data_IF_773380993590
#
_entry.id   IF_773380993590
#
_cell.length_a   1.000
_cell.length_b   1.000
_cell.length_c   1.000
_cell.angle_alpha   90.00
_cell.angle_beta   90.00
_cell.angle_gamma   90.00
#
_symmetry.space_group_name_H-M   'P 1'
#
loop_
_entity.id
_entity.type
_entity.pdbx_description
1 polymer ?
#
# COMPACT_ATOMS: atom_id res chain seq x y z
N UNK A 1 -52.08 -43.82 -38.78
CA UNK A 1 -51.26 -44.57 -37.47
C UNK A 1 -50.05 -43.86 -37.17
N UNK A 2 -49.70 -42.83 -36.77
CA UNK A 2 -48.83 -42.23 -37.20
C UNK A 2 -48.57 -40.88 -36.53
N UNK A 3 -49.45 -40.80 -35.37
CA UNK A 3 -49.24 -39.42 -34.44
C UNK A 3 -49.46 -39.78 -33.19
N UNK A 4 -48.72 -41.42 -32.72
CA UNK A 4 -49.26 -41.39 -30.74
C UNK A 4 -47.30 -41.90 -30.68
N UNK A 5 -46.41 -41.80 -31.48
CA UNK A 5 -44.69 -41.64 -31.02
C UNK A 5 -44.18 -40.81 -31.11
N UNK A 6 -44.69 -39.29 -31.12
CA UNK A 6 -44.28 -37.69 -30.83
C UNK A 6 -44.59 -37.54 -29.72
N UNK A 7 -45.25 -37.83 -28.76
CA UNK A 7 -45.73 -37.33 -27.69
C UNK A 7 -44.87 -38.50 -26.30
N UNK A 8 -44.28 -38.96 -26.53
CA UNK A 8 -43.35 -39.92 -26.06
C UNK A 8 -41.64 -39.54 -25.57
N UNK A 9 -41.60 -38.94 -27.01
CA UNK A 9 -40.06 -38.45 -26.91
C UNK A 9 -40.28 -36.77 -26.34
N UNK A 10 -40.94 -36.46 -26.44
CA UNK A 10 -41.08 -34.68 -25.56
C UNK A 10 -40.90 -35.12 -24.03
N UNK A 11 -41.36 -36.24 -23.56
CA UNK A 11 -42.03 -36.38 -22.15
C UNK A 11 -40.19 -36.80 -21.67
N UNK A 12 -39.38 -37.58 -22.24
CA UNK A 12 -38.06 -37.84 -21.86
C UNK A 12 -36.83 -36.68 -21.40
N UNK A 13 -37.22 -35.37 -22.38
CA UNK A 13 -36.35 -33.97 -22.44
C UNK A 13 -36.73 -33.26 -21.43
N UNK A 14 -37.53 -33.88 -20.78
CA UNK A 14 -37.68 -32.86 -19.53
C UNK A 14 -37.62 -33.20 -18.20
N UNK A 15 -36.22 -33.80 -18.38
CA UNK A 15 -35.64 -34.47 -16.89
C UNK A 15 -33.96 -34.31 -17.62
N UNK A 16 -33.51 -33.37 -17.53
CA UNK A 16 -31.99 -32.92 -18.11
C UNK A 16 -32.21 -31.80 -16.66
N UNK A 17 -31.72 -33.02 -15.23
CA UNK A 17 -31.22 -32.75 -14.06
C UNK A 17 -30.32 -31.19 -14.29
N UNK A 18 -30.58 -30.17 -13.94
CA UNK A 18 -30.48 -29.08 -13.29
C UNK A 18 -28.95 -29.42 -12.00
N UNK A 19 -27.94 -30.07 -12.19
CA UNK A 19 -26.79 -30.06 -11.30
C UNK A 19 -26.29 -28.80 -11.00
N UNK A 20 -27.02 -28.10 -10.23
CA UNK A 20 -27.28 -27.24 -9.31
C UNK A 20 -25.77 -27.19 -8.65
N UNK A 21 -24.88 -26.60 -9.52
CA UNK A 21 -23.37 -25.97 -9.06
C UNK A 21 -23.71 -25.66 -8.07
N UNK A 22 -22.96 -26.25 -6.90
CA UNK A 22 -23.26 -26.02 -5.40
C UNK A 22 -22.06 -24.61 -5.46
N UNK A 23 -22.03 -23.29 -5.62
CA UNK A 23 -21.30 -22.29 -5.21
C UNK A 23 -20.54 -23.08 -4.47
N UNK A 24 -19.81 -22.51 -3.80
CA UNK A 24 -18.44 -22.49 -2.80
C UNK A 24 -19.03 -21.90 -1.46
N UNK A 25 -19.37 -22.92 -0.56
CA UNK A 25 -19.73 -22.55 0.99
C UNK A 25 -18.92 -20.95 1.30
N UNK A 26 -20.12 -20.23 1.79
CA UNK A 26 -19.40 -19.41 2.81
C UNK A 26 -18.07 -19.34 3.25
N UNK A 27 -18.19 -20.19 3.69
CA UNK A 27 -17.07 -20.54 4.81
C UNK A 27 -16.00 -20.68 4.05
N UNK A 28 -15.90 -21.70 2.69
CA UNK A 28 -14.44 -21.96 1.77
C UNK A 28 -14.26 -20.04 1.63
N UNK A 29 -15.07 -19.37 0.82
CA UNK A 29 -14.90 -18.09 0.64
C UNK A 29 -13.80 -17.07 1.54
N UNK A 30 -14.66 -17.29 3.21
CA UNK A 30 -13.74 -16.99 3.94
C UNK A 30 -12.69 -17.28 4.13
N UNK A 31 -12.16 -18.36 4.18
CA UNK A 31 -11.16 -18.71 4.53
C UNK A 31 -10.04 -18.85 3.70
N UNK A 32 -10.46 -18.78 2.25
CA UNK A 32 -9.49 -18.34 0.71
C UNK A 32 -8.85 -16.70 0.56
N UNK A 33 -10.46 -15.60 1.63
CA UNK A 33 -9.53 -14.36 1.88
C UNK A 33 -8.69 -14.44 3.01
N UNK A 34 -8.97 -14.82 3.90
CA UNK A 34 -7.90 -15.26 5.02
C UNK A 34 -6.48 -15.40 4.74
N UNK A 35 -6.79 -16.39 3.90
CA UNK A 35 -5.34 -16.88 3.91
C UNK A 35 -4.42 -16.30 2.62
N UNK A 36 -5.26 -15.50 1.86
CA UNK A 36 -4.88 -14.41 0.59
C UNK A 36 -4.04 -13.19 1.57
N UNK A 37 -4.84 -12.87 2.30
CA UNK A 37 -4.61 -11.71 3.69
C UNK A 37 -3.32 -12.27 4.03
N UNK A 38 -3.33 -13.26 4.61
CA UNK A 38 -2.19 -13.61 5.57
C UNK A 38 -0.83 -13.57 4.81
N UNK A 39 -0.76 -13.82 3.39
CA UNK A 39 0.11 -14.43 2.48
C UNK A 39 0.21 -13.07 1.85
N UNK A 40 -0.66 -12.04 1.72
CA UNK A 40 -0.29 -10.85 1.08
C UNK A 40 0.65 -10.07 2.31
N UNK A 41 0.40 -10.00 3.38
CA UNK A 41 0.78 -9.54 4.74
C UNK A 41 1.99 -9.69 5.39
N UNK A 42 2.48 -11.51 4.54
CA UNK A 42 3.63 -11.74 4.96
C UNK A 42 4.83 -11.34 3.28
N UNK A 43 4.00 -11.45 2.25
CA UNK A 43 5.07 -11.29 1.00
C UNK A 43 5.48 -9.24 1.54
N UNK A 44 4.32 -8.60 1.71
CA UNK A 44 4.83 -7.01 1.61
C UNK A 44 5.72 -6.90 3.05
N UNK A 45 4.63 -7.41 4.12
CA UNK A 45 5.76 -7.35 5.42
C UNK A 45 6.94 -7.89 5.38
N UNK A 46 7.42 -8.86 4.73
CA UNK A 46 8.69 -9.19 4.55
C UNK A 46 9.56 -8.07 3.89
N UNK A 47 9.20 -7.29 2.67
CA UNK A 47 9.58 -6.38 2.32
C UNK A 47 9.83 -5.24 2.78
N UNK A 48 8.98 -4.30 3.50
CA UNK A 48 9.10 -3.67 4.40
C UNK A 48 9.94 -4.08 5.17
N UNK A 49 10.35 -5.00 5.75
CA UNK A 49 11.39 -5.64 6.95
C UNK A 49 12.38 -5.27 6.49
N UNK A 50 12.68 -5.82 5.25
CA UNK A 50 14.06 -5.78 4.28
C UNK A 50 14.63 -4.58 4.05
N UNK A 51 14.02 -3.93 3.54
CA UNK A 51 13.92 -2.67 3.04
C UNK A 51 14.55 -1.77 4.02
N UNK A 52 15.95 -1.28 3.80
CA UNK A 52 16.80 -0.13 4.73
C UNK A 52 16.16 0.68 4.90
N UNK A 53 16.48 1.77 6.10
CA UNK A 53 15.86 3.04 6.16
C UNK A 53 16.37 3.85 5.03
N UNK A 54 15.66 4.48 4.64
CA UNK A 54 16.23 5.66 3.36
C UNK A 54 16.25 4.48 1.96
N UNK A 55 15.70 3.48 1.53
CA UNK A 55 16.11 2.95 0.80
C UNK A 55 15.03 2.76 -0.41
N UNK A 56 13.90 3.18 -0.11
CA UNK A 56 12.50 3.46 -0.76
C UNK A 56 12.94 4.57 -1.74
N UNK A 57 12.47 4.99 -3.24
CA UNK A 57 12.54 6.03 -4.10
C UNK A 57 12.09 7.39 -3.84
N UNK A 58 12.95 8.30 -2.99
CA UNK A 58 12.65 9.22 -2.83
C UNK A 58 12.30 9.69 -1.10
N UNK A 59 12.47 8.52 -0.79
CA UNK A 59 12.57 7.85 1.03
C UNK A 59 13.26 9.18 1.68
N UNK A 60 14.52 10.43 1.28
CA UNK A 60 15.13 11.45 1.67
C UNK A 60 14.55 12.24 1.85
N UNK A 61 13.48 12.55 0.96
CA UNK A 61 12.22 13.51 0.60
C UNK A 61 11.27 12.59 1.92
N UNK A 62 10.65 11.88 1.96
CA UNK A 62 9.54 11.51 2.03
C UNK A 62 9.84 11.21 3.59
N UNK A 63 10.72 10.30 4.21
CA UNK A 63 10.99 10.34 5.72
C UNK A 63 11.35 11.96 6.25
N UNK A 64 11.93 12.50 6.05
CA UNK A 64 12.44 13.97 6.56
C UNK A 64 11.38 14.72 6.07
N UNK A 65 9.99 14.65 5.56
CA UNK A 65 8.81 15.08 5.38
C UNK A 65 7.86 14.82 6.85
N UNK A 66 7.95 13.60 6.58
CA UNK A 66 6.69 13.08 8.05
C UNK A 66 7.68 13.16 8.89
N UNK A 67 9.01 13.38 8.85
CA UNK A 67 9.29 13.53 10.59
C UNK A 67 9.28 14.86 11.09
N UNK A 68 9.32 15.99 9.92
CA UNK A 68 9.31 17.19 10.31
C UNK A 68 7.32 17.94 10.56
N UNK A 69 6.82 17.62 9.34
CA UNK A 69 5.56 17.80 9.42
C UNK A 69 4.78 17.09 10.57
N UNK A 70 3.36 18.23 11.02
CA UNK A 70 2.10 17.86 11.91
C UNK A 70 1.35 18.51 11.69
N UNK A 71 -0.32 18.30 12.45
CA UNK A 71 -1.10 18.80 11.78
C UNK A 71 -1.13 20.11 12.94
N UNK A 72 -0.26 20.80 13.63
CA UNK A 72 -0.08 22.13 14.40
C UNK A 72 1.17 23.20 13.48
N UNK A 73 1.51 22.38 12.54
CA UNK A 73 2.73 23.14 11.46
C UNK A 73 4.16 22.46 11.67
N UNK A 74 5.14 22.91 11.02
CA UNK A 74 6.40 22.46 10.91
C UNK A 74 7.22 22.38 12.66
N UNK A 75 7.79 21.32 12.09
CA UNK A 75 8.10 21.19 14.07
C UNK A 75 9.99 21.01 14.04
N UNK A 76 10.46 21.01 12.52
CA UNK A 76 11.76 21.63 12.06
C UNK A 76 12.31 22.47 11.93
N UNK A 77 13.33 22.69 12.46
CA UNK A 77 13.84 24.14 12.28
C UNK A 77 13.90 24.55 11.07
N UNK A 78 13.84 25.74 10.34
CA UNK A 78 14.24 25.86 8.80
C UNK A 78 16.06 25.76 8.86
N UNK A 79 16.73 25.96 7.84
CA UNK A 79 18.09 26.69 7.92
C UNK A 79 18.18 27.48 7.25
N UNK A 80 18.97 28.42 8.02
CA UNK A 80 19.00 29.96 7.87
C UNK A 80 19.33 30.36 6.03
N UNK A 81 19.88 29.21 5.63
CA UNK A 81 20.16 29.35 3.65
C UNK A 81 19.08 29.02 3.35
N UNK A 82 17.41 28.57 3.70
CA UNK A 82 16.39 28.35 3.58
C UNK A 82 15.79 27.35 2.27
N UNK A 83 17.12 26.34 2.25
CA UNK A 83 17.01 25.66 0.96
C UNK A 83 16.93 24.04 2.07
N UNK A 84 16.79 23.77 3.60
CA UNK A 84 16.55 22.63 3.81
C UNK A 84 16.16 22.69 5.12
N UNK A 85 16.26 21.72 6.73
CA UNK A 85 15.75 21.88 7.61
C UNK A 85 16.79 21.33 8.73
N UNK A 86 16.91 21.10 9.74
CA UNK A 86 17.32 20.33 10.74
C UNK A 86 16.74 19.49 10.96
N UNK A 87 17.60 17.98 10.92
CA UNK A 87 16.93 16.37 11.26
C UNK A 87 18.20 15.96 12.18
N UNK A 88 17.48 15.13 12.80
CA UNK A 88 18.73 13.82 13.70
C UNK A 88 19.72 13.51 12.20
N UNK A 89 21.10 14.29 13.24
CA UNK A 89 21.86 13.09 12.30
C UNK A 89 21.98 11.31 12.03
N UNK A 90 21.17 11.07 13.11
CA UNK A 90 21.65 9.54 12.22
C UNK A 90 20.33 9.77 11.03
N UNK A 91 19.47 10.09 11.08
CA UNK A 91 18.36 10.24 10.21
C UNK A 91 19.31 10.59 8.41
N UNK A 92 20.33 12.09 9.04
CA UNK A 92 20.64 12.25 7.39
C UNK A 92 21.63 11.46 7.07
N UNK A 93 22.51 10.28 8.18
CA UNK A 93 23.61 9.59 8.19
C UNK A 93 22.89 7.91 7.39
N UNK A 94 21.64 8.14 7.63
CA UNK A 94 21.23 6.75 7.38
C UNK A 94 20.58 6.92 6.01
N UNK A 95 20.27 7.92 5.42
CA UNK A 95 20.18 8.31 4.26
C UNK A 95 20.91 8.59 3.41
N UNK A 96 22.16 9.23 3.44
CA UNK A 96 23.63 9.48 2.83
C UNK A 96 24.42 7.87 2.70
N UNK A 97 24.29 7.10 4.04
CA UNK A 97 24.76 5.79 3.90
C UNK A 97 25.18 4.80 2.20
N UNK A 98 24.17 5.08 1.32
CA UNK A 98 24.40 4.19 -0.06
C UNK A 98 23.67 5.43 -0.86
N UNK A 99 23.07 6.11 -0.63
CA UNK A 99 23.07 7.40 -1.60
C UNK A 99 23.56 7.55 -2.83
N UNK A 100 23.56 7.15 -4.00
CA UNK A 100 23.70 7.12 -5.99
C UNK A 100 24.86 6.29 -5.18
N UNK A 101 24.66 5.49 -4.69
CA UNK A 101 25.99 4.26 -4.42
C UNK A 101 25.37 2.65 -4.83
N UNK A 102 25.20 2.23 -5.75
CA UNK A 102 24.69 0.64 -6.48
C UNK A 102 25.66 0.05 -5.10
N UNK A 103 26.85 0.26 -5.30
CA UNK A 103 27.53 -0.68 -4.68
C UNK A 103 27.79 -0.92 -2.97
N UNK A 104 27.33 -0.05 -2.31
CA UNK A 104 27.12 0.39 -0.60
C UNK A 104 26.03 -0.70 -0.36
N UNK A 105 26.27 -1.19 0.54
CA UNK A 105 25.13 -1.87 1.35
C UNK A 105 24.71 -1.27 2.48
N UNK A 106 23.53 -1.47 2.85
CA UNK A 106 23.30 -0.46 3.94
C UNK A 106 23.80 -1.11 5.29
N UNK A 107 24.48 -1.65 5.35
CA UNK A 107 25.59 -2.16 7.06
C UNK A 107 26.59 -1.04 6.53
N UNK A 108 26.47 0.52 6.24
CA UNK A 108 26.64 1.65 6.80
C UNK A 108 25.72 2.42 7.28
N UNK A 109 25.10 1.81 7.60
CA UNK A 109 23.76 3.16 8.53
C UNK A 109 24.09 3.19 9.96
N UNK A 110 23.77 4.12 10.60
CA UNK A 110 24.07 4.55 12.27
C UNK A 110 22.70 3.19 12.93
N UNK A 111 23.48 3.15 14.41
CA UNK A 111 22.22 2.76 14.84
C UNK A 111 21.19 3.46 15.34
N UNK A 112 19.89 2.93 14.48
CA UNK A 112 18.94 3.89 14.37
C UNK A 112 17.73 3.29 15.16
N UNK A 113 17.86 2.62 16.47
CA UNK A 113 17.00 2.45 17.50
C UNK A 113 17.56 3.48 19.04
N UNK A 114 16.08 4.07 18.86
CA UNK A 114 16.60 4.92 20.38
C UNK A 114 16.64 6.23 19.27
N UNK A 115 16.51 7.04 20.59
CA UNK A 115 16.46 9.07 20.58
C UNK A 115 18.28 9.20 19.97
N UNK A 116 18.27 10.26 18.73
CA UNK A 116 19.72 10.27 18.47
C UNK A 116 20.24 11.43 19.83
N UNK A 117 21.18 11.27 20.56
CA UNK A 117 21.96 12.10 21.40
C UNK A 117 22.61 13.55 20.71
N UNK A 118 22.80 13.27 19.38
CA UNK A 118 23.64 14.62 18.56
C UNK A 118 22.56 15.05 18.36
N UNK A 119 22.94 16.52 18.33
CA UNK A 119 22.27 17.93 17.66
C UNK A 119 21.69 17.95 16.18
N UNK A 120 20.96 18.30 16.23
CA UNK A 120 20.20 18.05 14.64
C UNK A 120 21.19 18.97 13.63
N UNK A 121 21.25 18.41 12.72
CA UNK A 121 22.22 18.52 11.74
C UNK A 121 21.12 19.04 10.22
N UNK A 122 22.27 20.42 9.57
CA UNK A 122 21.10 20.40 8.06
C UNK A 122 21.06 19.38 6.69
N UNK A 123 19.79 19.60 6.84
CA UNK A 123 19.32 18.58 5.57
C UNK A 123 18.95 19.44 4.27
N UNK A 124 19.84 19.48 3.07
CA UNK A 124 19.14 20.87 2.14
C UNK A 124 18.10 19.78 1.05
N UNK A 125 17.45 18.79 1.16
CA UNK A 125 16.74 18.22 0.45
C UNK A 125 14.65 18.82 0.54
N UNK A 126 14.80 19.22 2.17
CA UNK A 126 13.73 19.26 2.05
C UNK A 126 13.30 20.48 3.06
N UNK A 127 12.69 21.56 3.01
CA UNK A 127 11.88 22.54 3.25
C UNK A 127 10.19 22.11 3.17
N UNK A 128 9.77 21.50 4.09
CA UNK A 128 8.21 21.76 4.18
C UNK A 128 7.30 22.65 3.75
N UNK A 129 7.67 24.02 3.82
CA UNK A 129 6.90 24.96 3.53
C UNK A 129 7.47 25.29 2.06
N UNK A 130 8.05 24.43 1.12
CA UNK A 130 7.94 24.53 -0.33
C UNK A 130 7.86 22.88 -0.86
N UNK A 131 7.03 22.17 -0.12
CA UNK A 131 6.35 21.07 -0.21
C UNK A 131 5.56 21.00 -1.83
N UNK A 132 6.03 19.70 -2.40
CA UNK A 132 5.89 19.71 -4.06
C UNK A 132 4.53 18.56 -3.71
N UNK A 133 4.42 18.40 -2.51
CA UNK A 133 3.25 16.96 -2.45
C UNK A 133 2.24 17.73 -1.31
N UNK A 134 1.17 17.06 -1.23
CA UNK A 134 -0.14 17.45 -0.35
C UNK A 134 0.68 17.43 0.97
N UNK A 135 0.61 18.27 1.93
CA UNK A 135 0.58 18.13 3.42
C UNK A 135 0.03 17.20 4.24
N UNK A 136 -1.30 16.96 3.91
CA UNK A 136 -1.76 15.81 4.47
C UNK A 136 -1.34 14.38 4.89
N UNK A 137 -0.98 13.76 3.81
CA UNK A 137 -0.05 12.82 3.71
C UNK A 137 1.15 12.63 4.95
N UNK A 138 2.04 13.37 5.13
CA UNK A 138 2.81 13.30 6.05
C UNK A 138 2.44 14.01 7.27
N UNK A 139 1.73 14.54 7.57
CA UNK A 139 1.05 14.79 8.82
C UNK A 139 0.11 13.54 9.28
N UNK A 140 -0.84 13.40 8.92
CA UNK A 140 -1.13 12.21 8.68
C UNK A 140 -0.14 10.64 8.99
N UNK A 141 0.96 10.50 8.49
CA UNK A 141 2.12 9.95 8.31
C UNK A 141 3.15 10.02 9.89
N UNK A 142 2.77 11.58 10.54
CA UNK A 142 3.68 11.72 11.73
C UNK A 142 2.95 11.23 12.73
N UNK A 143 1.83 11.21 12.85
CA UNK A 143 0.73 10.56 13.94
C UNK A 143 1.90 9.31 14.69
N UNK A 144 2.17 8.53 13.35
CA UNK A 144 3.41 7.07 13.58
C UNK A 144 4.66 7.30 13.99
N UNK A 145 5.00 8.56 13.88
CA UNK A 145 6.18 8.63 14.40
C UNK A 145 6.56 8.18 15.65
N UNK A 146 8.04 7.53 16.22
CA UNK A 146 8.22 7.42 17.59
C UNK A 146 9.48 7.93 17.75
N UNK A 147 10.27 7.62 19.06
CA UNK A 147 11.64 8.36 18.95
C UNK A 147 12.61 7.41 18.20
N UNK A 148 12.21 6.67 17.94
CA UNK A 148 13.27 5.65 16.64
C UNK A 148 12.97 5.50 15.40
N UNK A 149 14.00 5.87 14.67
CA UNK A 149 14.11 6.52 13.07
C UNK A 149 13.54 4.81 12.57
N UNK A 150 14.38 3.88 12.61
CA UNK A 150 13.52 2.80 12.34
C UNK A 150 12.65 2.12 12.28
N UNK A 151 11.89 2.28 14.23
CA UNK A 151 10.74 2.31 14.35
C UNK A 151 9.38 2.88 13.38
N UNK A 152 9.87 4.34 13.16
CA UNK A 152 8.74 5.37 12.70
C UNK A 152 9.03 4.85 11.50
N UNK A 153 9.87 4.32 10.52
CA UNK A 153 9.95 4.21 9.29
C UNK A 153 8.96 2.89 8.64
N UNK A 154 9.65 1.79 9.67
CA UNK A 154 8.59 0.55 9.70
C UNK A 154 6.89 0.25 9.99
N UNK A 155 6.79 1.82 11.00
CA UNK A 155 5.50 1.89 11.53
C UNK A 155 4.68 2.51 10.23
N UNK A 156 5.18 3.28 9.52
CA UNK A 156 4.96 4.26 8.68
C UNK A 156 4.47 3.47 7.79
N UNK A 157 5.63 2.59 6.68
CA UNK A 157 5.52 1.24 6.16
C UNK A 157 4.05 0.37 6.20
N UNK A 158 4.31 -0.21 7.75
CA UNK A 158 2.89 -1.31 7.75
C UNK A 158 1.61 -0.26 8.04
N UNK A 159 1.71 0.81 8.29
CA UNK A 159 0.45 2.05 7.89
C UNK A 159 -0.35 1.83 6.83
N UNK A 160 0.87 2.40 6.21
CA UNK A 160 0.36 2.00 4.30
C UNK A 160 0.53 0.75 4.00
N UNK A 161 1.29 -0.28 4.01
CA UNK A 161 0.35 -1.70 3.80
C UNK A 161 -0.89 -2.00 4.44
N UNK A 162 -1.47 -1.40 5.69
CA UNK A 162 -2.77 -1.47 6.06
C UNK A 162 -3.44 -0.93 5.28
N UNK A 163 -3.25 0.57 4.86
CA UNK A 163 -4.33 1.01 4.20
C UNK A 163 -4.69 0.37 2.92
N UNK A 164 -3.78 -0.46 1.84
CA UNK A 164 -3.56 -0.69 0.99
C UNK A 164 -4.48 -2.06 1.05
N UNK A 165 -4.37 -2.54 1.79
CA UNK A 165 -4.90 -4.47 2.33
C UNK A 165 -6.65 -3.94 2.50
N UNK A 166 -6.50 -2.88 3.57
CA UNK A 166 -7.98 -2.41 4.02
C UNK A 166 -8.87 -2.16 2.61
N UNK A 167 -8.40 -1.09 1.79
CA UNK A 167 -9.09 -0.88 0.41
C UNK A 167 -9.09 -1.95 -0.19
N UNK A 168 -8.23 -2.74 -0.35
CA UNK A 168 -8.17 -4.33 -1.22
C UNK A 168 -9.11 -5.30 -1.33
N UNK A 169 -9.39 -5.38 0.31
CA UNK A 169 -10.36 -6.19 0.87
C UNK A 169 -11.68 -5.53 0.83
N UNK A 170 -11.79 -4.29 1.11
CA UNK A 170 -12.84 -3.73 1.50
C UNK A 170 -13.55 -3.35 0.05
N UNK A 171 -12.81 -3.01 -1.38
CA UNK A 171 -13.73 -3.54 -2.34
C UNK A 171 -13.71 -4.78 -3.07
N UNK A 172 -12.82 -6.08 -2.73
CA UNK A 172 -13.56 -6.79 -3.03
C UNK A 172 -14.87 -7.52 -2.82
N UNK A 173 -14.98 -7.41 -1.21
CA UNK A 173 -16.72 -7.43 -0.79
C UNK A 173 -17.51 -6.19 -0.80
N UNK A 174 -17.22 -5.43 -1.61
CA UNK A 174 -17.90 -4.66 -1.92
C UNK A 174 -18.52 -4.38 -3.35
N UNK A 175 -17.43 -5.00 -4.63
CA UNK A 175 -17.79 -5.27 -5.90
C UNK A 175 -18.91 -6.31 -5.95
N UNK A 176 -20.04 -6.31 -6.97
CA UNK A 176 -20.21 -6.71 -7.50
C UNK A 176 -19.64 -7.94 -8.13
N UNK A 177 -20.06 -9.37 -7.93
CA UNK A 177 -19.28 -10.80 -7.85
C UNK A 177 -18.50 -10.81 -9.17
N UNK A 178 -19.42 -10.07 -10.36
CA UNK A 178 -18.92 -10.05 -11.68
C UNK A 178 -17.12 -9.55 -11.68
N UNK A 179 -16.94 -8.24 -10.99
CA UNK A 179 -16.07 -7.29 -10.84
C UNK A 179 -15.05 -7.81 -9.48
N UNK A 180 -14.99 -9.13 -9.56
CA UNK A 180 -14.44 -9.18 -8.19
C UNK A 180 -13.16 -10.16 -8.94
N UNK A 181 -13.36 -11.14 -9.66
CA UNK A 181 -12.27 -11.70 -10.34
C UNK A 181 -11.57 -10.50 -10.90
N UNK A 182 -12.02 -9.67 -11.89
CA UNK A 182 -11.16 -8.42 -12.78
C UNK A 182 -10.15 -7.17 -11.48
N UNK A 183 -10.92 -7.41 -10.19
CA UNK A 183 -10.15 -6.65 -9.04
C UNK A 183 -9.01 -7.64 -8.71
N UNK A 184 -9.35 -8.65 -8.32
CA UNK A 184 -8.31 -9.95 -8.24
C UNK A 184 -7.26 -9.74 -9.66
N UNK A 185 -7.30 -9.82 -10.68
CA UNK A 185 -6.55 -9.65 -11.94
C UNK A 185 -5.42 -8.75 -11.78
N UNK A 186 -6.17 -7.36 -11.60
CA UNK A 186 -5.68 -6.18 -11.66
C UNK A 186 -4.59 -5.83 -10.91
N UNK A 187 -4.94 -6.71 -9.64
CA UNK A 187 -3.31 -7.05 -8.55
C UNK A 187 -2.51 -7.93 -8.70
N UNK A 188 -2.75 -8.94 -9.51
CA UNK A 188 -2.02 -10.55 -9.78
C UNK A 188 -1.13 -9.92 -10.95
N UNK A 189 -1.60 -9.23 -11.95
CA UNK A 189 -1.17 -8.55 -13.39
C UNK A 189 -0.26 -7.34 -12.53
N UNK A 190 -1.03 -6.46 -12.20
CA UNK A 190 -0.22 -5.21 -11.93
C UNK A 190 1.17 -4.59 -10.79
N UNK A 191 0.87 -5.96 -10.40
CA UNK A 191 1.79 -5.94 -9.11
C UNK A 191 3.29 -6.32 -9.45
N UNK A 192 4.06 -4.99 -10.15
CA UNK A 192 4.91 -5.67 -10.65
C UNK A 192 6.00 -5.16 -9.44
N UNK A 193 7.38 -5.86 -9.34
CA UNK A 193 8.20 -5.62 -7.78
C UNK A 193 8.39 -4.25 -7.65
N UNK A 194 7.95 -3.50 -8.58
CA UNK A 194 8.50 -1.96 -8.02
C UNK A 194 7.16 -1.73 -7.29
N UNK A 195 6.13 -2.44 -7.43
CA UNK A 195 4.45 -1.84 -6.80
C UNK A 195 4.83 -2.78 -5.39
N UNK A 196 5.46 -3.54 -5.44
CA UNK A 196 5.30 -4.40 -3.96
C UNK A 196 6.78 -3.73 -3.29
N UNK A 197 7.68 -2.80 -3.59
CA UNK A 197 8.53 -1.92 -3.09
C UNK A 197 7.86 -0.54 -2.58
N UNK A 198 7.00 0.36 -3.42
CA UNK A 198 6.18 1.36 -3.25
C UNK A 198 5.13 1.16 -2.09
N UNK A 199 4.57 0.22 -2.11
CA UNK A 199 3.36 0.13 -1.12
C UNK A 199 3.69 0.13 0.24
N UNK A 200 4.55 -0.79 0.40
CA UNK A 200 5.40 -0.72 1.72
C UNK A 200 6.11 -0.26 2.04
N UNK A 201 6.16 1.52 2.23
CA UNK A 201 7.34 2.20 1.69
C UNK A 201 6.80 3.69 2.71
N UNK A 202 7.34 4.69 2.82
CA UNK A 202 7.51 5.96 3.11
C UNK A 202 6.95 6.73 1.86
N UNK A 203 6.79 6.18 1.09
CA UNK A 203 6.44 6.99 -0.16
C UNK A 203 5.00 7.57 -0.26
N UNK A 204 4.42 8.79 -0.64
CA UNK A 204 2.67 9.07 -0.89
C UNK A 204 2.38 8.43 -2.15
N UNK A 205 3.31 7.79 -3.19
CA UNK A 205 2.79 6.88 -4.54
C UNK A 205 1.85 5.73 -3.82
N UNK A 206 2.90 4.70 -2.76
CA UNK A 206 1.49 4.19 -1.94
C UNK A 206 0.32 4.02 -1.98
N UNK A 207 -0.52 5.47 -1.49
CA UNK A 207 -1.71 5.89 -1.95
C UNK A 207 -1.84 6.22 -3.36
N UNK A 208 -1.44 7.34 -4.42
CA UNK A 208 -1.54 7.52 -5.02
C UNK A 208 -2.09 5.55 -6.45
N UNK A 209 -1.10 4.75 -5.92
CA UNK A 209 -1.66 3.87 -6.82
C UNK A 209 -2.86 2.97 -6.12
N UNK A 210 -2.79 2.95 -4.39
CA UNK A 210 -3.61 2.41 -4.23
C UNK A 210 -5.23 3.11 -4.74
N UNK A 211 -5.20 4.59 -4.18
CA UNK A 211 -6.26 5.10 -4.95
C UNK A 211 -6.91 4.93 -6.47
N UNK A 212 -5.86 5.29 -7.37
CA UNK A 212 -6.23 5.19 -8.98
C UNK A 212 -6.62 3.74 -8.78
N UNK A 213 -6.17 2.87 -8.91
CA UNK A 213 -6.82 1.06 -9.01
C UNK A 213 -8.13 1.01 -8.13
N UNK A 214 -8.11 1.25 -6.67
CA UNK A 214 -9.06 1.53 -6.23
C UNK A 214 -10.74 2.38 -6.93
N UNK A 215 -10.32 3.24 -7.17
CA UNK A 215 -11.02 5.09 -7.52
C UNK A 215 -12.06 3.98 -8.71
N UNK A 216 -11.04 3.67 -9.67
CA UNK A 216 -11.28 3.25 -10.94
C UNK A 216 -12.60 2.14 -11.16
N UNK A 217 -12.56 0.90 -10.56
CA UNK A 217 -13.07 -0.38 -9.97
C UNK A 217 -13.99 -0.02 -9.48
N UNK A 218 -13.85 0.91 -8.37
CA UNK A 218 -15.18 1.25 -7.70
C UNK A 218 -16.21 2.11 -8.40
N UNK A 219 -15.92 3.28 -9.38
CA UNK A 219 -16.61 3.76 -9.98
C UNK A 219 -17.14 3.00 -11.24
N UNK A 220 -16.68 1.70 -11.96
CA UNK A 220 -16.97 0.74 -12.69
C UNK A 220 -18.27 -0.02 -11.81
N UNK A 221 -18.15 -0.42 -10.87
CA UNK A 221 -19.03 -0.97 -10.05
C UNK A 221 -20.16 -0.29 -9.49
N UNK A 222 -19.88 0.63 -9.60
CA UNK A 222 -21.03 1.85 -9.35
C UNK A 222 -21.81 2.35 -9.91
N UNK A 223 -21.44 2.65 -11.48
CA UNK A 223 -22.38 2.39 -12.62
C UNK A 223 -22.94 1.12 -13.48
N UNK A 224 -22.63 0.16 -12.87
CA UNK A 224 -23.03 -0.96 -12.87
C UNK A 224 -24.13 -1.38 -12.21
N UNK A 225 -24.27 -1.06 -10.57
CA UNK A 225 -25.11 -1.04 -9.95
C UNK A 225 -26.22 -0.17 -10.19
N UNK A 226 -25.95 1.05 -10.65
CA UNK A 226 -26.92 2.11 -10.56
C UNK A 226 -27.38 2.45 -12.01
N UNK A 227 -27.11 1.44 -13.26
CA UNK A 227 -27.52 1.46 -14.38
C UNK A 227 -28.87 1.03 -14.64
N UNK A 228 -29.21 1.87 -16.16
CA UNK A 228 -30.83 1.82 -15.92
C UNK A 228 -30.87 0.07 -16.29
#
# INVERSE_FOLDING_TARGET
MSLEKNSKLDSMAKHGGTTRELGPSRTRSTLTALLVGVLALLSFGSWAFSSAVGSAPDDDYHLTSIWCSSFQGDLCEVDPGGEGVYIPEALREAIYCYYHNPYQSAGCQPFLDGTDPRPDVPFGHNNPSRSLYPDGYYQFSHLFKVDSIQATALTVRFVNLGVFLAVGFGLFFALPHRLRSAWIWMWTLGLVPMGMFIIPSSNPSSWAITAVAGGWIALVGYLETKGP
#
